data_IF_239079267083
#
_entry.id   IF_239079267083
#
_cell.length_a   1.000
_cell.length_b   1.000
_cell.length_c   1.000
_cell.angle_alpha   90.00
_cell.angle_beta   90.00
_cell.angle_gamma   90.00
#
_symmetry.space_group_name_H-M   'P 1'
#
loop_
_entity.id
_entity.type
_entity.pdbx_description
1 polymer ?
#
# COMPACT_ATOMS: atom_id res chain seq x y z
N UNK A 1 4.86 -35.58 22.74
CA UNK A 1 6.26 -35.11 22.02
C UNK A 1 6.48 -34.53 20.95
N UNK A 2 5.54 -33.38 20.04
CA UNK A 2 5.09 -32.64 18.95
C UNK A 2 6.42 -31.97 18.65
N UNK A 3 7.34 -32.47 17.46
CA UNK A 3 8.53 -31.45 17.19
C UNK A 3 8.13 -30.33 17.04
N UNK A 4 8.76 -29.21 18.06
CA UNK A 4 8.27 -27.78 17.44
C UNK A 4 9.19 -27.35 16.42
N UNK A 5 9.92 -28.09 15.77
CA UNK A 5 10.96 -27.40 14.75
C UNK A 5 10.57 -28.23 13.53
N UNK A 6 9.94 -28.93 13.40
CA UNK A 6 9.36 -29.75 12.08
C UNK A 6 8.02 -28.46 11.36
N UNK A 7 7.68 -27.59 12.53
CA UNK A 7 6.44 -26.85 12.15
C UNK A 7 6.62 -25.05 11.72
N UNK A 8 7.96 -25.36 12.07
CA UNK A 8 8.63 -23.82 11.39
C UNK A 8 9.53 -23.90 10.40
N UNK A 9 9.78 -24.72 9.93
CA UNK A 9 10.55 -24.99 9.01
C UNK A 9 9.49 -25.15 7.36
N UNK A 10 7.73 -25.93 7.49
CA UNK A 10 6.92 -25.51 6.51
C UNK A 10 6.03 -24.21 6.56
N UNK A 11 6.40 -23.38 7.65
CA UNK A 11 5.34 -21.82 7.28
C UNK A 11 6.62 -20.81 6.51
N UNK A 12 6.74 -21.14 4.96
CA UNK A 12 7.22 -20.15 4.23
C UNK A 12 7.09 -18.67 4.34
N UNK A 13 6.92 -18.46 5.45
CA UNK A 13 5.90 -16.72 5.85
C UNK A 13 7.37 -15.89 6.10
N UNK A 14 8.33 -16.45 5.83
CA UNK A 14 9.88 -15.44 5.76
C UNK A 14 9.30 -14.59 4.50
N UNK A 15 9.08 -14.81 3.65
CA UNK A 15 8.74 -13.56 2.41
C UNK A 15 7.83 -12.67 2.63
N UNK A 16 6.90 -12.86 3.54
CA UNK A 16 5.95 -12.11 3.62
C UNK A 16 6.30 -10.83 4.84
N UNK A 17 6.64 -11.86 6.39
CA UNK A 17 7.49 -10.60 7.19
C UNK A 17 8.48 -10.15 6.52
N UNK A 18 9.39 -10.27 5.60
CA UNK A 18 10.88 -9.46 5.32
C UNK A 18 9.58 -7.96 4.38
N UNK A 19 8.89 -8.07 3.72
CA UNK A 19 7.78 -6.88 3.30
C UNK A 19 7.58 -5.66 4.38
N UNK A 20 7.21 -6.31 5.53
CA UNK A 20 7.08 -5.31 6.76
C UNK A 20 8.60 -4.23 7.22
N UNK A 21 9.40 -5.26 7.56
CA UNK A 21 10.80 -4.47 7.62
C UNK A 21 11.46 -3.71 6.41
N UNK A 22 10.91 -4.35 5.03
CA UNK A 22 11.63 -3.54 4.24
C UNK A 22 10.53 -1.92 3.56
N UNK A 23 9.55 -1.97 4.02
CA UNK A 23 8.64 -1.07 4.12
C UNK A 23 9.08 0.09 4.66
N UNK A 24 9.47 -0.82 5.75
CA UNK A 24 10.13 0.26 7.32
C UNK A 24 10.91 0.86 6.93
N UNK A 25 12.33 0.27 6.29
CA UNK A 25 13.44 0.84 5.52
C UNK A 25 13.14 1.79 4.39
N UNK A 26 12.41 1.67 3.68
CA UNK A 26 12.09 2.83 2.23
C UNK A 26 11.57 3.86 3.20
N UNK A 27 10.88 3.75 3.98
CA UNK A 27 10.06 5.08 4.26
C UNK A 27 11.16 5.52 5.71
N UNK A 28 11.85 4.96 6.68
CA UNK A 28 13.14 5.60 7.30
C UNK A 28 14.15 6.24 6.26
N UNK A 29 14.75 5.94 5.18
CA UNK A 29 15.01 6.12 4.00
C UNK A 29 14.56 7.78 3.26
N UNK A 30 13.23 7.67 3.21
CA UNK A 30 12.65 9.11 2.85
C UNK A 30 12.64 9.77 3.55
N UNK A 31 12.24 9.45 4.97
CA UNK A 31 12.71 10.71 6.27
C UNK A 31 14.10 11.18 6.35
N UNK A 32 14.77 10.41 6.39
CA UNK A 32 16.36 11.06 6.34
C UNK A 32 16.92 11.86 5.12
N UNK A 33 16.66 11.26 3.57
CA UNK A 33 16.35 12.28 2.97
C UNK A 33 15.60 13.56 2.53
N UNK A 34 14.59 13.29 3.36
CA UNK A 34 13.79 14.53 3.34
C UNK A 34 14.71 15.63 3.99
N UNK A 35 15.23 15.26 5.67
CA UNK A 35 15.94 15.83 6.44
C UNK A 35 17.56 16.27 5.79
N UNK A 36 18.14 15.53 5.04
CA UNK A 36 19.17 16.00 4.08
C UNK A 36 18.75 17.07 3.37
N UNK A 37 17.56 16.91 2.37
CA UNK A 37 17.52 17.90 1.89
C UNK A 37 16.74 19.12 1.91
N UNK A 38 16.69 19.36 3.30
CA UNK A 38 15.76 20.87 4.10
C UNK A 38 17.32 21.59 4.37
N UNK A 39 19.21 20.75 4.63
CA UNK A 39 19.78 21.72 4.51
C UNK A 39 20.54 22.18 2.54
N UNK A 40 20.11 21.07 2.21
CA UNK A 40 20.34 21.26 0.82
C UNK A 40 18.86 21.54 -0.17
N UNK A 41 18.89 22.72 -0.18
CA UNK A 41 17.68 23.06 -0.82
C UNK A 41 18.01 23.36 -2.16
N UNK A 42 19.18 23.00 -2.76
CA UNK A 42 19.28 23.58 -3.96
C UNK A 42 19.19 22.00 -4.88
N UNK A 43 19.23 20.63 -4.14
CA UNK A 43 19.18 19.74 -5.04
C UNK A 43 18.06 18.85 -5.08
N UNK A 44 17.66 19.31 -6.39
CA UNK A 44 16.55 18.51 -6.60
C UNK A 44 16.27 17.02 -6.53
N UNK A 45 16.88 16.42 -7.02
CA UNK A 45 17.05 15.37 -6.73
C UNK A 45 17.27 14.35 -5.45
N UNK A 46 17.29 15.06 -4.44
CA UNK A 46 17.35 14.41 -3.42
C UNK A 46 15.53 14.76 -2.73
N UNK A 47 15.05 15.75 -3.26
CA UNK A 47 13.77 16.73 -3.26
C UNK A 47 12.96 15.24 -3.76
N UNK A 48 13.06 14.59 -4.87
CA UNK A 48 12.28 14.13 -5.95
C UNK A 48 12.43 12.61 -4.87
N UNK A 49 13.99 12.14 -4.47
CA UNK A 49 13.98 10.54 -3.83
C UNK A 49 13.22 11.03 -2.62
N UNK A 50 13.42 11.93 -2.31
CA UNK A 50 12.22 11.36 -1.02
C UNK A 50 10.87 12.09 -0.73
N UNK A 51 10.38 12.23 -2.22
CA UNK A 51 8.93 12.44 -2.31
C UNK A 51 8.59 10.82 -2.57
N UNK A 52 9.34 10.41 -3.77
CA UNK A 52 9.07 8.57 -4.04
C UNK A 52 9.11 7.85 -2.88
N UNK A 53 10.45 7.64 -2.20
CA UNK A 53 10.33 6.98 -1.34
C UNK A 53 9.35 7.28 0.03
N UNK A 54 8.48 8.02 0.40
CA UNK A 54 7.78 8.61 1.29
C UNK A 54 6.36 7.98 0.65
N UNK A 55 6.57 8.04 -0.51
CA UNK A 55 5.14 7.75 -1.05
C UNK A 55 5.12 6.38 -1.79
N UNK A 56 6.31 5.49 -1.37
CA UNK A 56 6.75 3.94 -2.05
C UNK A 56 6.21 3.27 -0.74
N UNK A 57 5.97 3.75 0.26
CA UNK A 57 5.96 3.10 1.37
C UNK A 57 4.78 2.65 1.50
N UNK A 58 3.38 3.36 1.63
CA UNK A 58 1.77 2.77 1.24
C UNK A 58 1.60 1.59 0.35
N UNK A 59 2.09 1.61 -0.32
CA UNK A 59 1.89 0.21 -1.19
C UNK A 59 2.59 -0.88 -1.20
N UNK A 60 3.64 -0.91 0.00
CA UNK A 60 4.30 -1.63 0.09
C UNK A 60 3.63 -2.74 1.23
N UNK A 61 2.91 -1.83 2.26
CA UNK A 61 1.92 -2.24 3.10
C UNK A 61 0.66 -3.10 2.46
N UNK A 62 -0.03 -2.01 1.79
CA UNK A 62 -1.10 -2.88 0.96
C UNK A 62 -0.30 -4.48 0.01
N UNK A 63 0.64 -4.10 -0.50
CA UNK A 63 0.93 -5.76 -0.57
C UNK A 63 1.04 -6.86 -0.27
N UNK A 64 1.88 -6.74 1.05
CA UNK A 64 1.43 -7.47 2.47
C UNK A 64 0.12 -7.85 2.80
N UNK A 65 -1.17 -7.03 2.59
CA UNK A 65 -2.04 -6.68 3.04
C UNK A 65 -2.54 -7.47 2.09
N UNK A 66 -2.73 -7.55 0.73
CA UNK A 66 -3.13 -8.28 -0.08
C UNK A 66 -2.43 -9.89 -0.23
N UNK A 67 -1.51 -10.28 0.04
CA UNK A 67 -0.65 -11.41 -0.31
C UNK A 67 -1.24 -12.27 1.34
N UNK A 68 -2.06 -11.94 2.28
CA UNK A 68 -2.15 -12.44 3.57
C UNK A 68 -3.97 -12.96 2.77
N UNK A 69 -4.28 -11.87 2.41
CA UNK A 69 -5.83 -12.25 1.92
C UNK A 69 -5.69 -12.73 1.03
N UNK A 70 -4.86 -13.29 -0.30
CA UNK A 70 -4.63 -13.99 -1.44
C UNK A 70 -4.72 -15.65 0.09
N UNK A 71 -3.62 -15.64 0.78
CA UNK A 71 -3.55 -16.89 1.42
C UNK A 71 -4.88 -17.38 1.97
N UNK A 72 -5.55 -16.25 2.34
CA UNK A 72 -7.13 -16.46 3.26
C UNK A 72 -7.90 -17.48 2.43
N UNK A 73 -7.70 -16.32 0.72
CA UNK A 73 -9.28 -17.41 -0.34
C UNK A 73 -8.34 -18.74 -0.63
N UNK A 74 -6.76 -18.62 -0.81
CA UNK A 74 -6.88 -19.96 -1.48
C UNK A 74 -6.59 -21.28 0.15
N UNK A 75 -7.01 -20.66 1.85
CA UNK A 75 -7.42 -21.58 2.37
C UNK A 75 -8.73 -22.18 2.08
N UNK A 76 -9.76 -21.53 1.78
CA UNK A 76 -11.32 -21.12 1.33
C UNK A 76 -11.76 -21.04 0.03
N UNK A 77 -11.16 -21.99 -0.83
CA UNK A 77 -11.10 -21.98 -2.91
C UNK A 77 -12.71 -21.14 -2.82
N UNK A 78 -13.41 -22.33 -2.53
CA UNK A 78 -15.08 -22.21 -2.73
C UNK A 78 -15.79 -21.45 -2.25
N UNK A 79 -15.10 -20.20 -1.30
CA UNK A 79 -16.31 -19.04 -0.79
C UNK A 79 -15.47 -18.06 -1.36
N UNK A 80 -14.39 -18.05 -2.44
CA UNK A 80 -13.50 -17.06 -3.11
C UNK A 80 -14.50 -16.38 -4.38
N UNK A 81 -14.56 -15.13 -4.49
CA UNK A 81 -15.31 -14.16 -5.48
C UNK A 81 -14.49 -14.66 -6.72
N UNK A 82 -13.49 -14.33 -6.23
CA UNK A 82 -12.66 -14.59 -7.54
C UNK A 82 -11.67 -15.59 -7.26
N UNK A 83 -10.60 -15.70 -8.74
CA UNK A 83 -9.08 -16.73 -8.26
C UNK A 83 -8.26 -16.30 -7.54
N UNK A 84 -7.76 -16.73 -6.76
CA UNK A 84 -7.09 -16.01 -5.21
C UNK A 84 -5.66 -15.74 -6.22
N UNK A 85 -5.13 -16.21 -6.93
CA UNK A 85 -3.90 -15.70 -7.55
C UNK A 85 -4.21 -14.82 -8.44
N UNK A 86 -5.45 -14.53 -9.71
CA UNK A 86 -5.73 -12.91 -9.73
C UNK A 86 -5.87 -12.05 -9.71
N UNK A 87 -6.25 -12.20 -8.05
CA UNK A 87 -6.79 -11.57 -7.46
C UNK A 87 -5.42 -10.38 -6.79
N UNK A 88 -4.49 -11.24 -6.54
CA UNK A 88 -3.09 -10.73 -6.22
C UNK A 88 -2.75 -9.91 -7.59
N UNK A 89 -2.16 -10.51 -8.45
CA UNK A 89 -2.02 -9.96 -9.45
C UNK A 89 -2.59 -9.20 -10.23
N UNK A 90 -3.54 -9.05 -10.13
CA UNK A 90 -4.27 -7.61 -10.75
C UNK A 90 -4.08 -6.63 -9.36
N UNK A 91 -3.78 -6.55 -7.94
CA UNK A 91 -3.42 -5.65 -7.11
C UNK A 91 -2.38 -5.09 -7.30
N UNK A 92 -1.54 -6.13 -7.02
CA UNK A 92 0.46 -5.58 -7.22
C UNK A 92 0.45 -5.06 -8.67
N UNK A 93 0.27 -5.38 -9.45
CA UNK A 93 -0.09 -4.92 -10.76
C UNK A 93 -0.44 -2.97 -11.14
N UNK A 94 -1.37 -3.21 -10.47
CA UNK A 94 -2.33 -1.85 -10.30
C UNK A 94 -1.52 -0.72 -9.02
N UNK A 95 -1.16 -1.58 -8.19
CA UNK A 95 -0.18 -0.92 -7.11
C UNK A 95 1.06 -0.38 -7.92
N UNK A 96 1.57 -0.82 -8.67
CA UNK A 96 2.86 -1.22 -9.41
C UNK A 96 2.82 0.23 -10.08
N UNK A 97 1.90 0.58 -11.36
CA UNK A 97 1.49 1.29 -12.40
C UNK A 97 0.98 2.50 -11.76
N UNK A 98 0.62 2.59 -10.65
CA UNK A 98 -0.41 3.95 -9.55
C UNK A 98 1.21 4.53 -9.11
N UNK A 99 2.56 3.71 -8.82
CA UNK A 99 3.85 4.08 -8.15
C UNK A 99 4.77 4.83 -9.00
N UNK A 100 3.93 3.99 -10.76
CA UNK A 100 4.58 4.80 -11.34
C UNK A 100 4.35 6.13 -11.81
N UNK A 101 2.95 6.19 -11.98
CA UNK A 101 2.33 7.65 -11.84
C UNK A 101 2.42 8.26 -10.85
N UNK A 102 3.04 8.10 -9.70
CA UNK A 102 3.25 8.62 -8.38
C UNK A 102 4.82 9.25 -8.81
N UNK A 103 5.34 8.70 -8.99
CA UNK A 103 6.92 8.64 -9.17
C UNK A 103 7.16 10.03 -10.64
N UNK A 104 6.43 9.83 -11.93
CA UNK A 104 6.51 10.70 -13.09
C UNK A 104 5.70 11.95 -12.71
N UNK A 105 4.52 11.87 -11.46
CA UNK A 105 4.21 13.18 -11.63
C UNK A 105 4.65 14.12 -10.32
N UNK A 106 5.97 13.30 -9.29
CA UNK A 106 6.35 14.35 -8.53
C UNK A 106 7.74 14.45 -9.08
N UNK A 107 8.54 13.94 -10.65
CA UNK A 107 9.52 14.11 -11.13
C UNK A 107 9.40 15.62 -11.71
N UNK A 108 8.15 15.55 -12.31
CA UNK A 108 7.79 16.80 -13.50
C UNK A 108 6.83 18.20 -12.08
N UNK A 109 6.52 17.74 -11.25
CA UNK A 109 6.23 18.62 -10.24
C UNK A 109 7.61 19.37 -9.53
N UNK A 110 8.10 19.00 -9.14
CA UNK A 110 9.27 19.57 -8.62
C UNK A 110 10.72 20.01 -9.59
N UNK A 111 10.29 19.56 -10.61
CA UNK A 111 11.22 20.28 -11.82
C UNK A 111 11.13 21.80 -11.96
N UNK A 112 11.52 22.42 -11.49
CA UNK A 112 11.42 24.09 -12.04
C UNK A 112 12.03 24.56 -12.96
N UNK A 113 12.48 23.67 -13.97
CA UNK A 113 13.27 24.43 -15.19
C UNK A 113 11.94 24.11 -15.98
N UNK A 114 10.94 23.57 -15.72
CA UNK A 114 9.99 23.01 -16.85
C UNK A 114 8.90 24.08 -16.77
N UNK A 115 8.49 24.40 -17.82
CA UNK A 115 7.02 25.13 -17.82
C UNK A 115 6.11 24.95 -16.46
N UNK A 116 5.32 26.00 -15.88
CA UNK A 116 4.53 26.42 -14.66
C UNK A 116 3.10 24.86 -15.04
N UNK A 117 2.76 25.05 -16.57
CA UNK A 117 1.79 23.75 -17.18
C UNK A 117 2.13 22.35 -16.53
N UNK A 118 3.80 22.24 -16.95
CA UNK A 118 4.08 20.84 -16.90
C UNK A 118 4.07 20.34 -15.50
N UNK A 119 4.54 21.47 -14.26
CA UNK A 119 4.58 21.14 -12.85
C UNK A 119 3.41 21.02 -12.51
N UNK A 120 2.15 21.60 -12.66
CA UNK A 120 0.51 21.30 -12.57
C UNK A 120 -0.17 20.10 -13.47
N UNK A 121 0.56 20.09 -14.18
CA UNK A 121 0.41 18.43 -14.59
C UNK A 121 0.84 17.44 -13.74
N UNK A 122 1.67 17.37 -13.21
CA UNK A 122 2.32 16.84 -12.49
C UNK A 122 2.15 16.32 -10.98
N UNK A 123 1.35 17.71 -10.46
CA UNK A 123 0.61 17.17 -9.07
C UNK A 123 -0.90 16.92 -9.70
N UNK A 124 -1.37 17.04 -10.74
CA UNK A 124 -2.65 16.23 -11.11
C UNK A 124 -2.98 15.16 -11.16
N UNK A 125 -1.41 14.45 -11.93
CA UNK A 125 -1.05 13.00 -11.67
C UNK A 125 -0.62 12.30 -10.47
N UNK A 126 -0.47 13.30 -9.43
CA UNK A 126 0.02 12.52 -8.16
C UNK A 126 -1.49 12.46 -7.27
N UNK A 127 -2.26 13.67 -7.54
CA UNK A 127 -3.43 13.43 -7.12
C UNK A 127 -4.28 12.20 -7.89
N UNK A 128 -4.45 12.04 -8.87
CA UNK A 128 -5.42 11.21 -9.75
C UNK A 128 -4.67 9.65 -9.22
N UNK A 129 -3.01 9.51 -9.04
CA UNK A 129 -2.40 9.00 -8.61
C UNK A 129 -3.13 8.08 -7.20
N UNK A 130 -3.26 9.16 -6.15
CA UNK A 130 -4.12 8.52 -4.52
C UNK A 130 -5.09 8.47 -4.63
N UNK A 131 -6.14 8.97 -5.69
CA UNK A 131 -7.42 8.47 -5.71
C UNK A 131 -7.57 7.21 -5.93
N UNK A 132 -6.91 7.19 -7.36
CA UNK A 132 -6.58 5.84 -8.01
C UNK A 132 -6.40 4.50 -6.66
N UNK A 133 -5.30 4.53 -6.08
CA UNK A 133 -5.01 4.06 -5.02
C UNK A 133 -5.49 4.19 -3.76
N UNK A 134 -6.58 4.73 -3.10
CA UNK A 134 -8.13 4.62 -2.27
C UNK A 134 -8.78 3.75 -2.86
N UNK A 135 -9.45 3.96 -4.38
CA UNK A 135 -10.52 3.20 -4.93
C UNK A 135 -9.63 1.49 -4.75
N UNK A 136 -8.82 1.42 -5.38
CA UNK A 136 -8.27 0.17 -5.52
C UNK A 136 -8.33 -0.18 -3.84
N UNK A 137 -8.02 0.07 -3.15
CA UNK A 137 -8.16 -0.41 -1.43
C UNK A 137 -9.15 -0.54 -0.85
N UNK A 138 -10.11 0.35 -1.55
CA UNK A 138 -11.77 0.34 -1.27
C UNK A 138 -12.61 -1.29 -1.85
N UNK A 139 -11.93 -1.26 -3.18
CA UNK A 139 -11.79 -2.55 -3.71
C UNK A 139 -11.87 -3.93 -3.02
N UNK A 140 -9.97 -3.62 -2.06
CA UNK A 140 -9.34 -5.24 -1.54
C UNK A 140 -10.22 -5.20 -0.67
N UNK A 141 -11.05 -3.66 0.80
CA UNK A 141 -11.89 -4.10 1.77
C UNK A 141 -13.35 -4.76 1.45
N UNK A 142 -14.11 -4.68 -0.04
CA UNK A 142 -14.83 -4.71 -0.22
C UNK A 142 -14.81 -6.29 -0.31
N UNK A 143 -13.71 -6.97 -1.28
CA UNK A 143 -13.64 -8.20 -1.24
C UNK A 143 -13.26 -9.03 0.08
N UNK A 144 -12.80 -8.45 0.59
CA UNK A 144 -12.69 -8.87 2.46
C UNK A 144 -13.99 -9.06 2.99
N UNK A 145 -14.24 -8.06 3.05
CA UNK A 145 -15.75 -8.05 3.94
C UNK A 145 -17.05 -9.48 2.71
N UNK A 146 -16.72 -9.47 1.99
CA UNK A 146 -17.74 -10.53 0.88
C UNK A 146 -17.28 -12.21 1.34
N UNK A 147 -15.74 -11.83 0.81
CA UNK A 147 -15.13 -13.29 1.78
C UNK A 147 -15.24 -13.57 3.37
N UNK A 148 -15.66 -12.65 4.22
CA UNK A 148 -15.76 -12.57 5.80
C UNK A 148 -17.27 -13.11 5.88
N UNK A 149 -18.24 -12.35 5.51
CA UNK A 149 -19.32 -12.45 4.90
C UNK A 149 -19.89 -13.67 4.77
N UNK A 150 -19.48 -14.74 4.03
CA UNK A 150 -19.52 -15.77 3.04
C UNK A 150 -18.86 -17.26 4.37
N UNK A 151 -17.72 -16.85 4.69
CA UNK A 151 -16.67 -17.31 5.36
C UNK A 151 -17.83 -17.82 6.74
N UNK A 152 -18.33 -16.41 7.14
CA UNK A 152 -19.30 -16.55 8.14
C UNK A 152 -20.57 -17.25 8.40
N UNK A 153 -21.55 -17.03 7.16
CA UNK A 153 -22.38 -18.18 6.78
C UNK A 153 -22.30 -19.24 6.64
N UNK A 154 -21.50 -20.03 6.43
CA UNK A 154 -20.49 -21.44 6.14
C UNK A 154 -20.35 -22.15 7.33
N UNK A 155 -20.26 -21.04 8.34
CA UNK A 155 -20.20 -21.73 10.14
C UNK A 155 -18.72 -22.45 9.75
N UNK A 156 -17.63 -21.77 8.82
CA UNK A 156 -15.85 -22.07 8.69
C UNK A 156 -15.40 -21.38 10.07
N UNK A 157 -16.02 -20.44 10.63
CA UNK A 157 -14.93 -19.59 11.51
C UNK A 157 -14.31 -20.04 12.60
N UNK A 158 -13.16 -20.84 12.26
CA UNK A 158 -12.34 -21.58 13.38
C UNK A 158 -11.75 -20.14 14.48
N UNK A 159 -11.51 -20.53 15.83
CA UNK A 159 -11.01 -19.22 16.57
C UNK A 159 -9.74 -18.65 16.00
N UNK A 160 -9.05 -19.48 15.31
CA UNK A 160 -7.73 -18.74 14.43
C UNK A 160 -8.09 -18.15 13.49
N UNK A 161 -9.27 -18.42 12.42
CA UNK A 161 -9.00 -17.82 11.53
C UNK A 161 -9.68 -16.25 12.14
N UNK A 162 -10.53 -16.56 13.45
CA UNK A 162 -11.43 -14.85 13.60
C UNK A 162 -10.09 -14.48 14.29
N UNK A 163 -8.78 -14.50 14.41
CA UNK A 163 -7.86 -13.79 14.71
C UNK A 163 -7.32 -13.26 13.51
N UNK A 164 -6.79 -14.02 12.46
CA UNK A 164 -6.45 -13.27 11.12
C UNK A 164 -7.31 -12.29 10.80
N UNK A 165 -8.81 -12.79 10.28
CA UNK A 165 -9.58 -11.45 10.05
C UNK A 165 -9.49 -10.72 11.11
N UNK A 166 -9.35 -10.54 12.45
CA UNK A 166 -9.42 -9.21 13.05
C UNK A 166 -8.31 -8.42 12.40
N UNK A 167 -6.94 -9.18 12.57
CA UNK A 167 -6.14 -8.08 12.09
C UNK A 167 -5.81 -7.73 10.85
N UNK A 168 -6.32 -8.43 9.96
CA UNK A 168 -6.72 -7.87 8.57
C UNK A 168 -7.32 -6.60 8.32
N UNK A 169 -8.60 -7.12 9.39
CA UNK A 169 -9.64 -5.41 9.47
C UNK A 169 -8.78 -4.08 10.48
N UNK A 170 -7.89 -4.72 11.39
CA UNK A 170 -7.38 -3.74 12.03
C UNK A 170 -6.08 -3.10 11.04
N UNK A 171 -5.45 -3.40 10.25
CA UNK A 171 -4.64 -3.40 9.63
C UNK A 171 -5.44 -2.72 8.11
N UNK A 172 -6.27 -3.22 7.54
CA UNK A 172 -7.25 -2.33 6.54
C UNK A 172 -7.58 -0.66 7.10
N UNK A 173 -7.40 -1.18 8.15
CA UNK A 173 -8.54 0.02 8.92
C UNK A 173 -7.32 1.50 9.15
N UNK A 174 -5.83 1.18 9.45
CA UNK A 174 -5.40 1.61 9.30
C UNK A 174 -4.42 2.83 8.22
N UNK A 175 -4.40 1.57 7.07
CA UNK A 175 -4.50 1.63 6.07
C UNK A 175 -5.20 2.91 5.64
N UNK A 176 -6.93 2.45 5.85
CA UNK A 176 -7.89 3.68 5.23
C UNK A 176 -7.81 5.18 5.81
N UNK A 177 -6.93 5.26 7.02
CA UNK A 177 -7.01 6.46 7.67
C UNK A 177 -5.36 7.11 6.92
N UNK A 178 -4.78 6.35 6.65
CA UNK A 178 -3.46 6.76 6.28
C UNK A 178 -3.73 7.19 4.95
N UNK A 179 -4.53 6.58 3.61
CA UNK A 179 -4.81 7.21 2.48
C UNK A 179 -5.86 8.25 2.70
N UNK A 180 -7.01 8.31 3.46
CA UNK A 180 -7.64 9.75 3.68
C UNK A 180 -7.19 10.76 4.10
N UNK A 181 -5.76 10.64 4.97
CA UNK A 181 -4.94 11.60 5.38
C UNK A 181 -4.15 12.41 4.68
N UNK A 182 -3.39 11.15 4.06
CA UNK A 182 -2.87 11.34 2.29
C UNK A 182 -3.78 12.33 1.10
N UNK A 183 -4.62 12.18 0.84
CA UNK A 183 -5.83 12.39 -0.06
C UNK A 183 -5.74 13.89 0.96
N UNK A 184 -5.99 14.40 1.87
CA UNK A 184 -6.31 15.52 2.71
C UNK A 184 -5.27 16.31 2.62
N UNK A 185 -4.08 16.28 2.72
CA UNK A 185 -2.47 16.36 2.38
C UNK A 185 -2.50 17.19 1.13
N UNK A 186 -2.57 16.73 0.62
CA UNK A 186 -2.84 16.61 -0.96
C UNK A 186 -3.73 17.69 -1.43
N UNK A 187 -4.49 18.03 -0.96
CA UNK A 187 -6.16 18.31 -1.21
C UNK A 187 -5.42 20.22 -0.57
N UNK A 188 -5.29 19.98 0.52
CA UNK A 188 -5.04 21.38 1.89
C UNK A 188 -4.25 22.12 1.49
N UNK A 189 -2.84 20.93 0.55
CA UNK A 189 -1.54 21.75 0.82
C UNK A 189 -1.51 22.90 -0.70
N UNK A 190 -2.48 22.63 -1.32
CA UNK A 190 -3.24 23.74 -2.47
C UNK A 190 -4.05 24.87 -2.26
N UNK A 191 -4.94 24.97 -0.83
CA UNK A 191 -5.77 25.76 -0.65
C UNK A 191 -4.54 26.51 0.07
N UNK A 192 -3.45 26.11 0.77
CA UNK A 192 -3.07 27.16 1.77
C UNK A 192 -2.12 28.30 1.29
N UNK A 193 -1.78 27.98 0.54
CA UNK A 193 -0.88 28.77 -0.75
C UNK A 193 -1.69 29.92 -1.30
N UNK A 194 -3.02 30.31 -1.05
CA UNK A 194 -3.50 31.46 -1.38
C UNK A 194 -3.76 32.43 0.22
#
# INVERSE_FOLDING_TARGET
MLDTDTTLSHYKSWKITLFLPWGALLMTAGFIMREVGAFNISDLGILIASIVLLLSGPPIYSGAAYFILARALYYIPWLSPLHPGRILTTFIGVDFLIELMVANGAAKAANTSTSAAEQQAGAILIKTALILQACTFAAYVAILIVWHTRAKRANLMTANLRKVVAVMYASAALISVRCIYRIAEYFEGWLGEL
#
